data_IF_142362356176
#
_entry.id   IF_142362356176
#
_cell.length_a   1.000
_cell.length_b   1.000
_cell.length_c   1.000
_cell.angle_alpha   90.00
_cell.angle_beta   90.00
_cell.angle_gamma   90.00
#
_symmetry.space_group_name_H-M   'P 1'
#
loop_
_entity.id
_entity.type
_entity.pdbx_description
1 polymer ?
#
# COMPACT_ATOMS: atom_id res chain seq x y z
N UNK A 1 13.26 -2.80 4.68
CA UNK A 1 11.99 -1.46 4.72
C UNK A 1 11.08 -1.67 3.94
N UNK A 2 9.71 -1.38 4.75
CA UNK A 2 8.50 -1.31 4.34
C UNK A 2 7.45 -0.42 4.90
N UNK A 3 7.09 0.41 3.84
CA UNK A 3 5.26 0.84 4.36
C UNK A 3 4.55 0.14 5.71
N UNK A 4 4.53 1.22 6.86
CA UNK A 4 4.07 1.19 7.83
C UNK A 4 2.46 1.55 7.36
N UNK A 5 1.48 1.24 8.54
CA UNK A 5 0.47 1.42 8.25
C UNK A 5 0.51 3.13 8.72
N UNK A 6 1.15 3.44 9.51
CA UNK A 6 0.97 4.79 9.93
C UNK A 6 2.08 5.84 8.75
N UNK A 7 2.60 5.05 7.97
CA UNK A 7 3.02 5.89 6.65
C UNK A 7 2.18 5.98 5.64
N UNK A 8 1.11 4.79 5.30
CA UNK A 8 -0.04 4.99 4.65
C UNK A 8 -1.07 6.17 4.91
N UNK A 9 -1.45 6.03 6.34
CA UNK A 9 -2.36 7.04 6.66
C UNK A 9 -2.23 8.70 6.94
N UNK A 10 -0.64 8.74 6.87
CA UNK A 10 -0.13 9.97 6.59
C UNK A 10 0.05 10.59 5.28
N UNK A 11 0.62 9.34 4.24
CA UNK A 11 0.80 9.76 2.91
C UNK A 11 -1.08 10.15 2.34
N UNK A 12 -1.64 9.09 2.40
CA UNK A 12 -2.63 9.23 1.86
C UNK A 12 -4.09 9.97 2.21
N UNK A 13 -3.72 9.86 3.89
CA UNK A 13 -5.10 10.40 4.51
C UNK A 13 -6.27 9.39 4.60
N UNK A 14 -6.03 7.96 4.25
CA UNK A 14 -6.84 6.89 4.45
C UNK A 14 -7.05 6.33 5.66
N UNK A 15 -7.76 5.93 6.27
CA UNK A 15 -8.19 5.40 7.68
C UNK A 15 -7.15 3.94 7.80
N UNK A 16 -6.61 3.51 8.36
CA UNK A 16 -5.78 2.62 9.10
C UNK A 16 -6.25 1.58 9.98
N UNK A 17 -7.00 2.11 11.13
CA UNK A 17 -8.11 1.73 11.85
C UNK A 17 -9.34 1.43 11.60
N UNK A 18 -11.07 1.14 12.17
CA UNK A 18 -11.79 0.47 12.32
C UNK A 18 -12.05 -0.52 11.60
N UNK A 19 -12.77 -0.84 10.91
CA UNK A 19 -13.63 -2.49 11.08
C UNK A 19 -12.51 -2.61 9.41
N UNK A 20 -12.58 -4.05 9.25
CA UNK A 20 -11.16 -4.66 8.27
C UNK A 20 -12.42 -4.71 7.18
N UNK A 21 -12.10 -4.76 6.13
CA UNK A 21 -12.09 -4.43 5.09
C UNK A 21 -12.09 -5.98 4.10
N UNK A 22 -13.30 -6.82 4.73
CA UNK A 22 -13.70 -8.22 4.23
C UNK A 22 -14.92 -8.43 4.31
N UNK A 23 -15.21 -9.65 3.61
CA UNK A 23 -17.01 -9.68 3.80
C UNK A 23 -17.50 -10.88 3.00
N UNK A 24 -18.42 -10.56 2.69
CA UNK A 24 -19.07 -11.91 1.24
C UNK A 24 -18.56 -11.43 0.40
N UNK A 25 -18.22 -12.51 -0.34
CA UNK A 25 -17.75 -12.66 -2.20
C UNK A 25 -19.44 -13.51 -2.58
N UNK A 26 -19.58 -12.74 -3.63
CA UNK A 26 -20.98 -13.40 -4.55
C UNK A 26 -20.30 -14.14 -5.25
N UNK A 27 -20.98 -14.84 -6.35
CA UNK A 27 -20.94 -15.85 -6.79
C UNK A 27 -21.28 -15.32 -8.59
N UNK A 28 -22.34 -14.13 -8.64
CA UNK A 28 -22.26 -12.79 -9.24
C UNK A 28 -22.46 -11.39 -8.61
N UNK A 29 -22.38 -10.62 -9.26
CA UNK A 29 -21.99 -9.32 -9.10
C UNK A 29 -23.05 -8.61 -9.83
N UNK A 30 -23.99 -9.10 -10.34
CA UNK A 30 -24.60 -8.59 -11.48
C UNK A 30 -26.37 -8.00 -11.10
N UNK A 31 -26.75 -8.40 -9.77
CA UNK A 31 -27.59 -7.65 -9.21
C UNK A 31 -26.95 -6.79 -8.50
N UNK A 32 -25.62 -6.61 -6.90
CA UNK A 32 -25.64 -5.66 -7.03
C UNK A 32 -25.23 -4.74 -7.56
N UNK A 33 -24.45 -5.02 -8.71
CA UNK A 33 -24.40 -4.36 -10.02
C UNK A 33 -25.53 -3.11 -10.65
N UNK A 34 -26.46 -3.88 -10.31
CA UNK A 34 -27.53 -3.15 -11.39
C UNK A 34 -28.24 -2.19 -10.28
N UNK A 35 -28.74 -2.83 -8.85
CA UNK A 35 -29.39 -2.07 -7.93
C UNK A 35 -28.84 -1.22 -7.32
N UNK A 36 -27.38 -0.97 -6.90
CA UNK A 36 -26.64 0.25 -6.39
C UNK A 36 -25.63 0.76 -7.20
N UNK A 37 -25.98 0.54 -8.54
CA UNK A 37 -24.71 1.51 -9.16
C UNK A 37 -25.42 1.47 -10.78
N UNK A 38 -26.72 1.08 -10.66
CA UNK A 38 -28.03 1.00 -11.97
C UNK A 38 -27.09 0.88 -13.35
N UNK A 39 -26.62 0.30 -13.55
CA UNK A 39 -25.22 -0.55 -14.40
C UNK A 39 -25.50 -2.25 -14.88
N UNK A 40 -25.63 -1.94 -16.57
CA UNK A 40 -25.56 -3.65 -16.55
C UNK A 40 -23.94 -3.95 -16.56
N UNK A 41 -24.08 -4.97 -16.64
CA UNK A 41 -23.05 -6.10 -16.60
C UNK A 41 -23.45 -7.26 -16.97
N UNK A 42 -22.02 -8.04 -17.77
CA UNK A 42 -22.58 -9.37 -17.89
C UNK A 42 -22.28 -10.52 -17.35
N UNK A 43 -22.53 -11.34 -17.42
CA UNK A 43 -22.69 -12.11 -16.09
C UNK A 43 -21.31 -12.95 -15.79
N UNK A 44 -20.57 -13.49 -17.31
CA UNK A 44 -19.25 -13.84 -17.13
C UNK A 44 -18.09 -13.00 -15.98
N UNK A 45 -18.45 -12.02 -16.40
CA UNK A 45 -17.21 -10.59 -15.95
C UNK A 45 -17.96 -9.87 -14.53
N UNK A 46 -19.07 -10.23 -13.73
CA UNK A 46 -19.74 -9.49 -13.04
C UNK A 46 -19.19 -8.28 -11.92
N UNK A 47 -18.10 -9.14 -11.05
CA UNK A 47 -17.12 -8.29 -11.02
C UNK A 47 -15.78 -7.55 -10.77
N UNK A 48 -16.30 -7.10 -11.89
CA UNK A 48 -15.73 -5.63 -12.84
C UNK A 48 -17.01 -5.44 -14.13
N UNK A 49 -16.78 -3.68 -13.92
CA UNK A 49 -17.56 -2.89 -14.66
C UNK A 49 -16.63 -1.90 -15.33
N UNK A 50 -17.58 -2.07 -16.61
CA UNK A 50 -16.27 -1.02 -17.47
C UNK A 50 -16.36 0.33 -17.09
N UNK A 51 -14.96 0.84 -17.45
CA UNK A 51 -14.72 2.24 -16.46
C UNK A 51 -15.53 3.57 -17.47
N UNK A 52 -15.74 3.17 -18.85
CA UNK A 52 -16.19 3.82 -19.27
C UNK A 52 -17.59 3.96 -19.10
N UNK A 53 -18.77 3.10 -19.34
CA UNK A 53 -19.55 3.05 -18.47
C UNK A 53 -20.24 3.82 -16.83
N UNK A 54 -19.19 3.78 -16.15
CA UNK A 54 -19.38 4.04 -14.44
C UNK A 54 -18.79 5.40 -14.85
N UNK A 55 -18.08 5.77 -15.67
CA UNK A 55 -17.42 7.29 -16.13
C UNK A 55 -18.47 8.22 -16.82
N UNK A 56 -19.15 7.55 -17.49
CA UNK A 56 -20.57 8.43 -18.51
C UNK A 56 -21.33 8.15 -17.46
N UNK A 57 -21.67 7.63 -16.31
CA UNK A 57 -23.24 7.45 -15.76
C UNK A 57 -22.81 8.64 -14.64
N UNK A 58 -21.63 8.88 -13.90
CA UNK A 58 -21.20 10.13 -13.38
C UNK A 58 -21.31 11.43 -13.43
N UNK A 59 -22.12 11.52 -14.83
CA UNK A 59 -21.85 12.90 -16.00
C UNK A 59 -20.56 13.72 -15.58
N UNK A 60 -19.30 13.16 -15.54
CA UNK A 60 -18.13 13.66 -15.32
C UNK A 60 -17.47 13.63 -16.73
N UNK A 61 -18.01 15.08 -17.22
CA UNK A 61 -17.45 15.08 -18.64
C UNK A 61 -16.55 15.09 -19.24
N UNK A 62 -15.46 15.11 -18.17
CA UNK A 62 -13.90 15.23 -17.90
C UNK A 62 -13.36 14.12 -17.25
N UNK A 63 -13.59 13.01 -17.04
CA UNK A 63 -13.44 11.95 -16.41
C UNK A 63 -12.08 10.56 -16.91
N UNK A 64 -11.91 11.44 -18.04
CA UNK A 64 -10.58 10.33 -18.57
C UNK A 64 -9.50 11.49 -18.63
N UNK A 65 -8.80 10.70 -18.06
CA UNK A 65 -7.08 10.94 -17.67
C UNK A 65 -6.66 11.96 -18.71
N UNK A 66 -5.71 13.18 -18.29
CA UNK A 66 -5.54 14.19 -19.71
C UNK A 66 -4.08 13.89 -19.69
N UNK A 67 -3.65 14.35 -21.16
CA UNK A 67 -2.64 13.81 -21.07
C UNK A 67 -1.72 14.72 -20.26
N UNK A 68 -0.20 14.40 -19.25
CA UNK A 68 0.46 15.05 -18.48
C UNK A 68 -0.24 15.11 -17.55
N UNK A 69 -1.09 14.70 -16.88
CA UNK A 69 -1.99 14.90 -15.52
C UNK A 69 -1.31 13.70 -15.04
N UNK A 70 -0.84 13.84 -13.54
CA UNK A 70 -0.48 12.67 -12.52
C UNK A 70 -1.75 11.80 -12.22
N UNK A 71 -1.64 11.11 -11.36
CA UNK A 71 -2.80 10.33 -10.78
C UNK A 71 -2.91 11.26 -9.53
N UNK A 72 -2.60 11.80 -9.11
CA UNK A 72 -2.80 12.87 -7.99
C UNK A 72 -3.57 14.01 -8.81
N UNK A 73 -3.31 14.36 -9.69
CA UNK A 73 -3.96 15.56 -10.28
C UNK A 73 -5.32 14.68 -10.90
N UNK A 74 -5.19 13.69 -11.44
CA UNK A 74 -6.48 13.32 -11.67
C UNK A 74 -7.57 13.05 -10.40
N UNK A 75 -7.22 12.41 -9.33
CA UNK A 75 -7.38 12.60 -8.22
C UNK A 75 -8.78 13.57 -7.51
N UNK A 76 -7.97 14.61 -7.77
CA UNK A 76 -8.03 15.51 -7.04
C UNK A 76 -9.27 16.56 -7.99
N UNK A 77 -8.87 16.57 -9.30
CA UNK A 77 -10.29 17.02 -10.10
C UNK A 77 -11.16 16.16 -10.05
N UNK A 78 -11.31 14.59 -9.86
CA UNK A 78 -12.24 13.89 -9.94
C UNK A 78 -13.13 13.92 -8.55
N UNK A 79 -12.32 14.64 -7.58
CA UNK A 79 -13.21 14.48 -6.71
C UNK A 79 -13.75 15.82 -6.54
N UNK A 80 -13.24 16.87 -7.01
CA UNK A 80 -13.47 17.88 -6.89
C UNK A 80 -14.70 17.89 -8.08
N UNK A 81 -14.99 18.02 -8.57
CA UNK A 81 -15.87 17.64 -9.83
C UNK A 81 -17.07 16.71 -9.36
N UNK A 82 -16.85 15.39 -8.79
CA UNK A 82 -18.17 14.70 -7.97
C UNK A 82 -18.46 15.66 -7.03
N UNK A 83 -17.69 16.43 -6.47
CA UNK A 83 -18.77 17.20 -4.97
C UNK A 83 -19.62 18.35 -5.55
N UNK A 84 -18.99 18.63 -6.81
CA UNK A 84 -19.93 19.47 -7.14
C UNK A 84 -21.37 18.79 -7.63
N UNK A 85 -21.26 18.06 -8.39
CA UNK A 85 -22.24 17.31 -8.68
C UNK A 85 -23.41 16.33 -7.44
N UNK A 86 -22.94 16.55 -6.45
CA UNK A 86 -23.14 15.40 -5.55
C UNK A 86 -23.99 16.63 -4.77
N UNK A 87 -23.54 17.91 -4.67
CA UNK A 87 -24.45 18.89 -4.20
C UNK A 87 -25.86 19.37 -4.84
N UNK A 88 -25.98 18.97 -6.25
CA UNK A 88 -26.89 19.55 -6.74
C UNK A 88 -28.26 18.11 -6.87
N UNK A 89 -27.41 17.09 -6.18
CA UNK A 89 -28.71 16.02 -6.42
C UNK A 89 -29.44 15.41 -4.85
N UNK A 90 -30.15 15.25 -4.63
CA UNK A 90 -30.65 14.97 -3.35
C UNK A 90 -31.55 13.26 -3.06
N UNK A 91 -30.74 12.51 -2.22
CA UNK A 91 -32.10 11.33 -2.47
C UNK A 91 -31.59 9.90 -3.17
N UNK A 92 -31.81 9.01 -3.73
CA UNK A 92 -31.88 7.56 -3.93
C UNK A 92 -30.88 7.95 -5.48
N UNK A 93 -30.93 9.03 -6.05
CA UNK A 93 -30.04 9.22 -7.28
C UNK A 93 -28.32 10.05 -6.89
N UNK A 94 -28.16 10.73 -5.51
CA UNK A 94 -27.26 11.30 -5.34
C UNK A 94 -26.49 9.83 -4.31
N UNK A 95 -26.89 8.70 -3.74
CA UNK A 95 -26.55 7.82 -3.17
C UNK A 95 -25.91 7.00 -3.93
N UNK A 96 -27.12 6.45 -5.50
CA UNK A 96 -26.29 6.14 -6.71
C UNK A 96 -24.94 6.30 -6.82
N UNK A 97 -25.01 7.82 -7.29
CA UNK A 97 -23.82 8.47 -7.77
C UNK A 97 -22.73 8.11 -6.77
N UNK A 98 -22.98 8.63 -5.30
CA UNK A 98 -21.63 8.61 -4.81
C UNK A 98 -21.12 6.92 -4.36
N UNK A 99 -21.95 6.03 -5.01
CA UNK A 99 -21.31 4.82 -4.85
C UNK A 99 -20.80 4.55 -5.71
N UNK A 100 -21.23 5.09 -7.20
CA UNK A 100 -20.49 5.03 -8.29
C UNK A 100 -18.85 5.67 -8.10
N UNK A 101 -18.99 6.81 -7.61
CA UNK A 101 -18.03 7.33 -7.26
C UNK A 101 -16.88 6.35 -6.56
N UNK A 102 -17.44 6.25 -5.11
CA UNK A 102 -16.36 5.34 -4.25
C UNK A 102 -16.24 3.98 -5.04
N UNK A 103 -17.04 3.34 -5.76
CA UNK A 103 -16.47 2.41 -6.33
C UNK A 103 -15.59 2.48 -7.87
N UNK A 104 -15.18 3.46 -8.10
CA UNK A 104 -14.31 4.18 -9.43
C UNK A 104 -12.65 4.57 -8.13
N UNK A 105 -13.27 5.03 -7.38
CA UNK A 105 -11.75 5.65 -6.06
C UNK A 105 -11.47 3.78 -6.25
N UNK A 106 -11.96 3.33 -5.36
CA UNK A 106 -11.51 2.22 -4.62
C UNK A 106 -11.54 1.02 -5.99
N UNK A 107 -12.07 0.81 -6.41
CA UNK A 107 -12.10 -0.52 -7.39
C UNK A 107 -10.95 0.12 -8.55
N UNK A 108 -10.67 1.39 -8.77
CA UNK A 108 -9.49 1.72 -9.86
C UNK A 108 -8.20 2.51 -9.08
N UNK A 109 -8.30 2.80 -8.30
CA UNK A 109 -7.38 3.53 -7.66
C UNK A 109 -6.67 3.16 -6.06
N UNK A 110 -7.86 2.74 -5.45
CA UNK A 110 -7.14 2.72 -4.44
C UNK A 110 -6.75 0.21 -4.76
N UNK A 111 -7.62 0.12 -5.06
CA UNK A 111 -7.66 -1.51 -5.20
C UNK A 111 -7.36 -1.40 -6.78
N UNK A 112 -6.71 -1.21 -7.18
CA UNK A 112 -6.38 -1.35 -8.83
C UNK A 112 -6.43 -2.63 -9.60
N UNK A 113 -7.42 -2.82 -10.71
CA UNK A 113 -7.45 -3.69 -11.04
C UNK A 113 -6.61 -3.57 -12.93
N UNK A 114 -5.90 -4.74 -13.22
CA UNK A 114 -5.87 -5.09 -14.75
C UNK A 114 -6.07 -4.38 -15.85
N UNK A 115 -5.53 -3.81 -16.66
CA UNK A 115 -6.13 -3.07 -17.57
C UNK A 115 -7.58 -2.01 -17.43
N UNK A 116 -8.38 -1.88 -18.25
CA UNK A 116 -9.47 -0.93 -18.21
C UNK A 116 -10.83 -0.94 -17.11
N UNK A 117 -11.05 -1.97 -16.97
CA UNK A 117 -12.35 -2.29 -16.11
C UNK A 117 -11.72 -2.07 -14.45
N UNK A 118 -12.98 -1.61 -13.98
CA UNK A 118 -13.34 -1.21 -12.65
C UNK A 118 -13.52 -2.42 -11.54
N UNK A 119 -12.93 -2.65 -10.53
CA UNK A 119 -13.35 -3.78 -9.92
C UNK A 119 -14.62 -3.34 -9.18
N UNK A 120 -15.39 -4.03 -8.78
CA UNK A 120 -16.91 -3.86 -7.94
C UNK A 120 -17.10 -5.04 -6.73
N UNK A 121 -15.57 -5.84 -6.42
CA UNK A 121 -15.84 -6.31 -5.11
C UNK A 121 -16.22 -5.78 -3.67
N UNK A 122 -15.86 -4.11 -4.13
CA UNK A 122 -16.04 -3.50 -2.72
C UNK A 122 -17.66 -3.35 -2.37
N UNK A 123 -18.71 -3.57 -3.46
CA UNK A 123 -19.85 -3.07 -3.61
C UNK A 123 -20.72 -3.32 -2.31
N UNK A 124 -20.47 -4.89 -1.85
CA UNK A 124 -21.11 -5.17 -0.36
C UNK A 124 -20.64 -4.15 0.86
N UNK A 125 -19.68 -4.29 1.02
CA UNK A 125 -19.31 -2.97 1.65
C UNK A 125 -19.54 -1.44 1.38
N UNK A 126 -20.29 -1.19 0.24
CA UNK A 126 -20.93 0.09 -0.08
C UNK A 126 -22.35 0.48 -0.01
N UNK A 127 -23.20 -0.68 0.71
CA UNK A 127 -24.31 -0.99 0.91
C UNK A 127 -25.26 0.13 1.86
N UNK A 128 -24.44 0.35 2.63
CA UNK A 128 -24.78 1.47 4.13
C UNK A 128 -23.59 2.49 3.61
N UNK A 129 -23.74 3.55 2.98
CA UNK A 129 -23.17 4.48 2.66
C UNK A 129 -22.44 5.30 3.87
N UNK A 130 -23.37 5.18 4.73
CA UNK A 130 -23.62 5.88 6.39
C UNK A 130 -22.16 5.22 7.40
N UNK A 131 -21.61 3.61 6.42
CA UNK A 131 -20.54 2.65 7.14
C UNK A 131 -19.47 2.66 6.57
N UNK A 132 -19.31 3.07 5.54
CA UNK A 132 -18.36 3.11 4.79
C UNK A 132 -16.80 3.88 5.25
N UNK A 133 -17.03 5.41 5.83
CA UNK A 133 -15.68 5.74 6.91
C UNK A 133 -15.36 5.06 8.03
N UNK A 134 -16.31 3.51 8.46
CA UNK A 134 -15.37 3.17 9.02
C UNK A 134 -14.71 1.87 8.80
N UNK A 135 -14.13 1.80 7.64
CA UNK A 135 -13.62 0.55 6.96
C UNK A 135 -11.89 0.90 7.30
N UNK A 136 -11.32 0.52 7.47
CA UNK A 136 -9.60 0.99 7.20
C UNK A 136 -8.94 0.75 5.75
N UNK A 137 -9.54 1.65 4.92
CA UNK A 137 -9.41 0.79 3.50
C UNK A 137 -7.75 1.41 3.40
N UNK A 138 -6.90 2.43 4.16
CA UNK A 138 -5.69 2.35 4.15
C UNK A 138 -4.85 1.12 4.49
N UNK A 139 -5.53 0.25 5.04
CA UNK A 139 -4.77 -1.18 5.92
C UNK A 139 -4.70 -2.82 4.31
N UNK A 140 -6.56 -1.93 3.69
CA UNK A 140 -7.02 -2.47 2.61
C UNK A 140 -5.92 -2.46 1.44
N UNK A 141 -5.52 -1.49 1.13
CA UNK A 141 -4.79 -0.64 0.05
C UNK A 141 -3.51 -1.26 0.53
N UNK A 142 -2.95 -1.25 1.37
CA UNK A 142 -1.26 -1.90 1.67
C UNK A 142 -0.91 -3.49 2.03
N UNK A 143 -2.59 -4.30 2.05
CA UNK A 143 -2.74 -5.58 1.90
C UNK A 143 -2.57 -6.00 0.34
N UNK A 144 -3.79 -5.35 -0.33
CA UNK A 144 -4.02 -5.28 -1.91
C UNK A 144 -1.90 -4.67 -2.20
N UNK A 145 -1.52 -4.13 -1.96
CA UNK A 145 0.03 -3.51 -2.48
C UNK A 145 0.66 -4.91 -2.01
N UNK A 146 0.80 -5.52 -1.12
CA UNK A 146 1.94 -6.54 -0.49
C UNK A 146 1.64 -7.70 -1.39
N UNK A 147 -0.06 -8.20 -1.80
CA UNK A 147 -0.19 -9.11 -2.20
C UNK A 147 0.13 -9.19 -4.07
N UNK A 148 0.29 -8.14 -4.32
CA UNK A 148 0.76 -7.86 -5.84
C UNK A 148 2.29 -7.73 -5.86
N UNK A 149 2.86 -7.21 -5.24
CA UNK A 149 4.35 -7.36 -5.37
C UNK A 149 4.85 -8.64 -4.75
N UNK A 150 3.92 -9.75 -3.35
CA UNK A 150 4.13 -10.53 -3.80
C UNK A 150 4.41 -12.00 -4.74
N UNK A 151 3.38 -11.53 -5.75
CA UNK A 151 2.71 -12.26 -6.98
C UNK A 151 3.97 -11.34 -8.32
N UNK A 152 4.12 -10.81 -8.29
CA UNK A 152 4.99 -10.17 -9.40
C UNK A 152 6.25 -11.00 -9.97
N UNK A 153 6.74 -11.50 -9.67
CA UNK A 153 7.80 -12.51 -9.71
C UNK A 153 7.01 -13.53 -10.96
N UNK A 154 5.95 -14.10 -10.56
CA UNK A 154 4.94 -15.22 -11.32
C UNK A 154 3.96 -14.33 -12.22
N UNK A 155 3.59 -13.21 -12.15
CA UNK A 155 3.25 -12.20 -13.76
C UNK A 155 3.34 -11.28 -13.71
N UNK A 156 3.08 -10.90 -15.27
CA UNK A 156 3.82 -9.72 -16.38
C UNK A 156 3.63 -8.34 -15.80
N UNK A 157 2.28 -7.92 -14.81
CA UNK A 157 1.59 -7.05 -14.41
C UNK A 157 1.41 -6.46 -12.68
N UNK A 158 2.23 -5.86 -12.19
CA UNK A 158 1.70 -5.22 -11.01
C UNK A 158 0.66 -4.88 -11.08
N UNK A 159 -0.14 -4.41 -9.80
CA UNK A 159 -1.48 -3.58 -9.76
C UNK A 159 -0.80 -2.71 -8.16
N UNK A 160 -1.78 -1.81 -7.89
CA UNK A 160 -1.74 -1.45 -6.79
C UNK A 160 -1.28 0.19 -6.89
N UNK A 161 -1.91 0.77 -5.82
CA UNK A 161 -1.27 2.22 -5.67
C UNK A 161 0.08 2.68 -5.52
N UNK A 162 0.61 2.63 -6.72
CA UNK A 162 2.12 3.04 -6.40
C UNK A 162 2.41 4.35 -6.22
N UNK A 163 1.59 5.53 -6.37
CA UNK A 163 2.01 7.01 -5.87
C UNK A 163 2.08 6.86 -4.25
N UNK A 164 1.74 5.89 -3.55
CA UNK A 164 1.70 5.46 -2.23
C UNK A 164 3.47 5.39 -2.16
N UNK A 165 3.65 4.26 -2.53
CA UNK A 165 5.54 3.68 -2.41
C UNK A 165 6.28 4.80 -3.08
N UNK A 166 5.77 5.48 -4.01
CA UNK A 166 6.52 6.71 -4.78
C UNK A 166 6.98 7.99 -3.85
N UNK A 167 5.54 8.19 -3.00
CA UNK A 167 5.72 9.13 -2.01
C UNK A 167 6.33 8.74 -0.55
N UNK A 168 6.67 7.23 -0.46
CA UNK A 168 7.32 6.79 0.76
C UNK A 168 8.56 6.67 0.25
N UNK A 169 9.18 6.54 -0.63
CA UNK A 169 10.23 6.39 -0.98
C UNK A 169 11.03 8.09 -0.70
N UNK A 170 10.26 8.89 -1.77
CA UNK A 170 10.78 10.37 -0.82
C UNK A 170 11.13 10.66 0.16
N UNK A 171 9.97 10.35 1.11
CA UNK A 171 9.90 10.47 2.49
C UNK A 171 11.37 9.91 3.03
N UNK A 172 11.44 8.58 3.00
CA UNK A 172 12.66 7.44 3.57
C UNK A 172 13.82 7.45 2.87
N UNK A 173 13.75 7.48 1.54
CA UNK A 173 14.71 7.90 0.83
C UNK A 173 15.01 8.85 0.21
N UNK A 174 15.17 10.39 0.89
CA UNK A 174 15.38 11.49 0.23
C UNK A 174 16.50 12.22 -0.81
N UNK A 175 17.22 10.40 -0.86
CA UNK A 175 18.41 10.69 -1.87
C UNK A 175 17.73 10.49 -3.50
N UNK A 176 16.65 9.69 -3.44
CA UNK A 176 15.98 9.25 -4.96
C UNK A 176 15.59 10.51 -5.38
N UNK A 177 15.50 11.60 -4.49
CA UNK A 177 14.56 13.07 -4.60
C UNK A 177 14.28 13.49 -6.32
N UNK A 178 13.40 13.05 -6.61
CA UNK A 178 13.01 13.71 -7.60
C UNK A 178 11.52 14.81 -7.32
N UNK A 179 11.11 14.34 -6.29
CA UNK A 179 9.30 14.97 -6.03
C UNK A 179 10.11 16.57 -5.63
N UNK A 180 9.18 17.66 -5.99
CA UNK A 180 9.07 18.67 -5.38
C UNK A 180 7.77 18.86 -4.27
N UNK A 181 8.13 19.37 -2.91
CA UNK A 181 6.87 19.54 -2.09
C UNK A 181 6.14 21.24 -2.38
N UNK A 182 5.25 21.25 -2.74
CA UNK A 182 4.15 21.68 -3.16
C UNK A 182 3.23 22.72 -2.22
N UNK A 183 2.54 22.06 -1.45
CA UNK A 183 1.82 22.79 -0.59
C UNK A 183 2.42 22.47 1.35
N UNK A 184 2.43 23.46 1.84
CA UNK A 184 2.57 23.31 3.44
C UNK A 184 1.47 23.36 4.03
N UNK A 185 0.84 22.67 5.35
CA UNK A 185 -0.42 22.40 6.08
C UNK A 185 -0.87 21.66 6.14
N UNK A 186 -1.86 21.18 6.99
CA UNK A 186 -2.86 19.99 7.47
C UNK A 186 -3.32 19.17 6.40
N UNK A 187 -2.32 18.35 5.18
CA UNK A 187 -2.81 17.43 4.16
C UNK A 187 -2.01 16.39 4.10
N UNK A 188 -2.78 15.12 3.93
CA UNK A 188 -2.08 13.92 3.51
C UNK A 188 -0.65 14.76 2.61
N UNK A 189 0.30 13.50 2.78
CA UNK A 189 1.42 13.57 1.70
C UNK A 189 1.88 13.88 0.75
N UNK A 190 1.00 12.59 -0.12
CA UNK A 190 -0.08 12.44 -1.58
C UNK A 190 -0.25 14.07 -1.90
N UNK A 191 -0.82 14.86 -1.14
CA UNK A 191 -1.51 15.87 -2.13
C UNK A 191 -0.05 17.76 -1.80
N UNK A 192 1.13 17.07 -0.69
CA UNK A 192 2.09 17.82 -0.98
C UNK A 192 3.32 17.74 -1.94
N UNK A 193 3.40 16.67 -2.64
CA UNK A 193 4.37 16.40 -3.31
C UNK A 193 3.58 16.41 -5.11
N UNK A 194 4.80 17.17 -6.17
CA UNK A 194 4.27 17.19 -7.20
C UNK A 194 5.31 16.19 -7.55
N UNK A 195 4.76 15.19 -8.60
CA UNK A 195 5.47 14.49 -8.99
C UNK A 195 6.34 15.34 -10.34
N UNK A 196 7.53 14.96 -10.93
CA UNK A 196 8.13 15.16 -11.81
C UNK A 196 8.52 14.45 -13.35
N UNK A 197 8.20 14.70 -14.12
CA UNK A 197 8.23 13.68 -15.64
C UNK A 197 9.28 13.69 -15.87
N UNK A 198 9.81 11.96 -15.75
CA UNK A 198 11.60 12.15 -16.03
C UNK A 198 11.79 12.32 -17.50
N UNK A 199 12.33 12.69 -18.35
CA UNK A 199 12.34 12.24 -20.22
C UNK A 199 13.14 11.93 -20.39
N UNK A 200 13.97 10.80 -19.44
CA UNK A 200 14.67 9.70 -19.48
C UNK A 200 14.19 8.43 -19.53
N UNK A 201 14.93 7.91 -20.97
CA UNK A 201 14.53 6.50 -20.72
C UNK A 201 14.53 5.73 -19.41
N UNK A 202 13.16 4.75 -19.12
CA UNK A 202 13.30 4.09 -17.99
C UNK A 202 14.11 3.23 -18.01
N UNK A 203 14.52 2.63 -18.97
CA UNK A 203 15.97 1.73 -18.31
C UNK A 203 17.05 2.37 -17.91
N UNK A 204 17.52 3.73 -18.29
CA UNK A 204 18.35 4.74 -17.82
C UNK A 204 18.09 4.83 -16.47
N UNK A 205 16.53 5.22 -16.35
CA UNK A 205 16.17 5.26 -14.92
C UNK A 205 16.66 4.13 -13.84
N UNK A 206 16.01 3.43 -14.11
CA UNK A 206 15.91 1.95 -13.73
C UNK A 206 17.68 1.56 -13.11
N UNK A 207 18.71 1.73 -13.85
CA UNK A 207 19.85 1.79 -13.79
C UNK A 207 20.56 2.84 -12.78
N UNK A 208 20.35 3.76 -12.63
CA UNK A 208 20.49 4.76 -11.78
C UNK A 208 19.96 4.38 -10.69
N UNK A 209 18.75 4.34 -10.54
CA UNK A 209 18.36 3.91 -9.23
C UNK A 209 18.61 2.25 -8.18
N UNK A 210 19.29 1.68 -9.37
CA UNK A 210 19.94 0.41 -8.88
C UNK A 210 21.05 0.87 -8.45
N UNK A 211 22.13 1.60 -9.07
CA UNK A 211 23.03 2.49 -8.71
C UNK A 211 23.40 3.07 -7.72
N UNK A 212 22.16 3.72 -7.23
CA UNK A 212 21.66 4.79 -6.40
C UNK A 212 22.02 3.46 -5.02
N UNK A 213 21.24 2.83 -4.97
CA UNK A 213 20.34 1.96 -4.03
C UNK A 213 21.52 1.09 -3.46
N UNK A 214 22.58 0.66 -4.40
CA UNK A 214 23.53 -0.30 -3.89
C UNK A 214 25.12 0.66 -3.39
N UNK A 215 24.53 1.65 -3.57
CA UNK A 215 26.20 2.51 -3.00
C UNK A 215 25.76 3.94 -1.51
N UNK A 216 24.53 3.35 -1.85
CA UNK A 216 24.05 4.51 -0.53
C UNK A 216 24.38 4.09 0.87
N UNK A 217 24.95 5.36 1.54
CA UNK A 217 25.59 5.05 2.93
C UNK A 217 24.22 5.00 3.77
N UNK A 218 24.14 3.83 4.89
CA UNK A 218 22.85 3.31 5.98
C UNK A 218 22.51 4.50 6.56
N UNK A 219 23.52 5.90 6.98
CA UNK A 219 23.04 6.82 7.64
C UNK A 219 22.34 8.40 6.47
N UNK A 220 22.14 7.84 5.53
CA UNK A 220 21.49 8.76 4.63
C UNK A 220 19.81 7.91 4.02
N UNK A 221 19.69 6.79 4.60
CA UNK A 221 18.44 6.47 5.13
C UNK A 221 17.30 6.93 6.22
N UNK A 222 16.37 8.03 5.69
CA UNK A 222 15.45 8.38 7.05
C UNK A 222 14.73 7.20 7.68
N UNK A 223 14.81 6.29 8.60
CA UNK A 223 13.93 5.67 8.93
C UNK A 223 12.73 5.29 9.81
N UNK A 224 12.71 6.87 10.38
CA UNK A 224 11.91 7.19 10.99
C UNK A 224 11.78 8.88 10.49
N UNK A 225 11.02 8.84 9.31
CA UNK A 225 10.85 10.21 8.68
C UNK A 225 9.86 11.10 9.36
N UNK A 226 8.60 10.95 10.46
CA UNK A 226 8.03 11.27 11.15
C UNK A 226 8.22 11.65 12.90
N UNK A 227 9.32 11.23 12.68
CA UNK A 227 9.68 11.31 14.50
C UNK A 227 10.25 13.04 14.24
N UNK A 228 9.61 14.04 15.37
CA UNK A 228 9.95 15.25 15.62
C UNK A 228 9.18 16.44 14.19
N UNK A 229 7.88 15.44 13.79
CA UNK A 229 6.85 16.02 13.17
C UNK A 229 5.88 16.17 14.19
N UNK A 230 5.32 17.55 14.55
CA UNK A 230 4.22 17.48 15.19
C UNK A 230 2.89 17.25 14.39
N UNK A 231 2.37 16.10 14.90
CA UNK A 231 1.10 15.81 14.71
C UNK A 231 0.08 16.55 14.73
N UNK A 232 -0.12 17.94 15.03
CA UNK A 232 -1.13 18.85 14.51
C UNK A 232 -1.18 19.27 13.60
N UNK A 233 -0.16 19.05 12.51
CA UNK A 233 -0.27 18.96 11.26
C UNK A 233 -0.98 18.15 10.29
N UNK A 234 -1.38 17.12 10.78
CA UNK A 234 -2.40 15.77 10.62
C UNK A 234 -3.31 15.64 11.81
N UNK A 235 -4.47 16.23 12.14
CA UNK A 235 -5.18 15.59 13.09
C UNK A 235 -6.19 14.13 13.01
N UNK A 236 -6.03 13.95 11.88
CA UNK A 236 -6.53 12.23 11.63
C UNK A 236 -5.63 11.11 12.31
N UNK A 237 -4.42 11.60 12.44
CA UNK A 237 -3.73 10.52 12.74
C UNK A 237 -3.70 9.74 14.07
N UNK A 238 -4.40 10.46 14.68
CA UNK A 238 -5.01 10.38 16.45
C UNK A 238 -5.72 8.96 16.43
N UNK A 239 -6.93 9.29 15.97
CA UNK A 239 -7.57 8.12 15.63
C UNK A 239 -7.13 6.77 15.35
N UNK A 240 -6.19 6.80 14.60
CA UNK A 240 -6.06 5.09 13.68
C UNK A 240 -4.43 4.64 14.56
N UNK A 241 -3.87 5.48 15.91
CA UNK A 241 -2.36 5.52 16.27
C UNK A 241 -2.54 4.44 17.31
N UNK A 242 -3.71 3.52 17.68
CA UNK A 242 -3.34 2.16 18.47
C UNK A 242 -3.17 1.25 17.26
N UNK A 243 -3.13 1.34 15.76
CA UNK A 243 -2.34 0.21 15.38
C UNK A 243 -1.02 0.27 14.46
N UNK A 244 -0.37 1.52 14.64
CA UNK A 244 1.09 1.75 14.73
C UNK A 244 1.83 1.02 15.22
N UNK A 245 2.90 0.20 14.69
CA UNK A 245 4.23 -0.65 15.06
C UNK A 245 4.00 -1.81 15.45
N UNK A 246 2.64 -2.41 15.13
CA UNK A 246 2.08 -3.76 14.95
C UNK A 246 2.48 -4.47 14.03
N UNK A 247 3.08 -5.91 14.85
CA UNK A 247 2.72 -6.86 13.68
C UNK A 247 1.21 -7.28 13.62
N UNK A 248 0.45 -7.40 12.72
CA UNK A 248 -0.61 -7.77 12.62
C UNK A 248 -1.02 -8.37 11.12
N UNK A 249 -2.11 -8.67 10.87
CA UNK A 249 -3.04 -9.36 9.84
C UNK A 249 -3.81 -8.47 8.63
N UNK A 250 -3.41 -7.60 7.78
CA UNK A 250 -4.68 -7.03 7.23
C UNK A 250 -5.16 -7.40 6.07
N UNK A 251 -6.84 -7.39 5.72
CA UNK A 251 -7.35 -7.79 5.42
C UNK A 251 -8.21 -6.81 3.91
N UNK A 252 -7.91 -7.58 3.24
CA UNK A 252 -8.44 -7.01 1.78
C UNK A 252 -9.48 -7.60 1.02
N UNK A 253 -10.94 -7.59 1.04
CA UNK A 253 -11.99 -8.51 0.61
C UNK A 253 -11.44 -10.03 1.06
N UNK A 254 -11.31 -10.51 -0.21
CA UNK A 254 -10.87 -12.44 -0.04
C UNK A 254 -9.32 -12.24 0.40
N UNK A 255 -8.38 -11.62 0.65
CA UNK A 255 -7.21 -11.36 0.59
C UNK A 255 -6.37 -11.08 2.17
N UNK A 256 -5.94 -11.54 2.87
CA UNK A 256 -5.18 -11.63 4.01
C UNK A 256 -3.72 -11.57 3.72
N UNK A 257 -2.92 -10.40 4.49
CA UNK A 257 -1.70 -10.68 4.33
C UNK A 257 -1.18 -10.54 5.51
N UNK A 258 -0.09 -10.60 6.35
CA UNK A 258 0.62 -10.42 7.67
C UNK A 258 1.39 -9.24 7.36
N UNK A 259 1.66 -8.32 8.02
CA UNK A 259 2.41 -7.12 8.39
C UNK A 259 3.85 -7.32 9.59
N UNK A 260 4.62 -7.69 9.30
CA UNK A 260 5.52 -8.35 9.79
C UNK A 260 6.55 -7.26 10.07
N UNK A 261 6.55 -6.21 11.03
CA UNK A 261 7.22 -5.18 11.54
C UNK A 261 8.41 -4.89 11.87
N UNK A 262 8.66 -6.96 12.98
CA UNK A 262 9.45 -7.20 13.38
C UNK A 262 10.68 -7.44 12.72
N UNK A 263 10.11 -7.96 11.25
CA UNK A 263 11.75 -7.75 10.55
C UNK A 263 12.22 -6.58 10.22
N UNK A 264 11.77 -5.66 10.35
CA UNK A 264 11.88 -4.30 9.35
C UNK A 264 11.44 -3.21 10.88
N UNK A 265 12.10 -3.81 12.45
CA UNK A 265 11.90 -2.84 13.19
C UNK A 265 12.54 -1.38 13.05
N UNK A 266 13.61 -1.35 12.55
CA UNK A 266 13.90 0.22 13.06
C UNK A 266 13.49 1.44 11.93
N UNK A 267 12.29 0.85 10.93
CA UNK A 267 11.31 1.61 10.93
C UNK A 267 10.42 2.37 11.94
N UNK A 268 10.45 1.46 13.07
CA UNK A 268 9.34 1.96 14.16
C UNK A 268 10.91 2.51 15.12
N UNK A 269 11.69 3.03 14.98
CA UNK A 269 13.14 3.52 15.87
C UNK A 269 13.57 2.78 16.74
N UNK A 270 13.34 1.37 16.38
CA UNK A 270 13.82 0.22 17.46
C UNK A 270 14.96 -0.30 16.48
N UNK A 271 15.93 -0.70 17.58
CA UNK A 271 17.08 -1.48 17.12
C UNK A 271 16.62 -2.71 16.46
N UNK A 272 17.23 -3.27 15.04
CA UNK A 272 16.92 -4.45 14.65
C UNK A 272 17.85 -5.31 15.17
N UNK A 273 16.75 -6.24 15.58
CA UNK A 273 17.18 -8.06 15.49
C UNK A 273 17.16 -9.01 14.60
N UNK A 274 18.17 -9.89 13.94
CA UNK A 274 18.05 -11.05 13.74
C UNK A 274 16.86 -11.88 13.88
N UNK A 275 15.64 -12.02 13.11
CA UNK A 275 14.64 -12.77 13.43
C UNK A 275 14.48 -14.10 12.61
N UNK A 276 13.59 -14.56 12.78
CA UNK A 276 13.47 -15.61 11.63
C UNK A 276 12.49 -15.73 11.09
N UNK A 277 12.81 -15.45 9.43
CA UNK A 277 11.93 -15.28 8.81
C UNK A 277 10.69 -16.50 8.77
N UNK A 278 9.64 -16.19 8.99
CA UNK A 278 8.19 -17.72 8.65
C UNK A 278 8.58 -18.26 7.86
N UNK A 279 9.33 -18.76 7.86
CA UNK A 279 9.16 -20.04 6.23
C UNK A 279 8.10 -20.56 5.99
N UNK A 280 7.33 -21.28 7.34
CA UNK A 280 6.13 -22.22 7.24
C UNK A 280 4.53 -21.79 7.29
N UNK A 281 4.54 -20.15 7.37
CA UNK A 281 3.23 -19.84 6.61
C UNK A 281 2.84 -20.80 5.61
N UNK A 282 2.09 -21.54 6.02
CA UNK A 282 0.82 -21.98 4.30
C UNK A 282 0.58 -20.49 3.65
N UNK A 283 1.36 -21.45 2.38
CA UNK A 283 1.15 -20.06 1.49
C UNK A 283 -0.44 -20.13 1.63
N UNK A 284 -1.28 -18.79 2.15
CA UNK A 284 -2.62 -18.64 1.74
C UNK A 284 -3.15 -19.09 0.64
N UNK A 285 -3.79 -20.33 0.45
CA UNK A 285 -4.19 -20.43 -0.66
C UNK A 285 -5.34 -19.34 -1.02
N UNK A 286 -5.40 -18.98 -2.01
CA UNK A 286 -6.41 -17.94 -2.32
C UNK A 286 -7.34 -18.89 -2.83
N UNK A 287 -8.74 -18.94 -1.97
CA UNK A 287 -9.50 -20.09 -2.48
C UNK A 287 -10.46 -19.24 -3.99
N UNK A 288 -10.39 -19.89 -4.33
CA UNK A 288 -10.61 -19.57 -5.83
C UNK A 288 -9.90 -19.45 -7.33
N UNK A 289 -8.09 -19.68 -6.94
CA UNK A 289 -7.52 -20.23 -8.11
C UNK A 289 -7.95 -21.51 -8.76
N UNK A 290 -8.90 -22.36 -8.57
CA UNK A 290 -8.70 -23.27 -9.54
C UNK A 290 -9.41 -22.72 -10.76
N UNK A 291 -8.21 -23.06 -11.88
CA UNK A 291 -7.95 -23.26 -13.30
C UNK A 291 -9.89 -23.64 -13.82
N UNK A 292 -10.86 -24.40 -13.15
CA UNK A 292 -11.85 -25.47 -13.71
C UNK A 292 -12.88 -25.46 -12.12
N UNK A 293 -12.83 -24.79 -11.28
CA UNK A 293 -13.71 -24.85 -10.41
C UNK A 293 -13.77 -23.89 -9.26
N UNK A 294 -14.34 -22.72 -9.30
CA UNK A 294 -14.04 -21.69 -8.05
C UNK A 294 -15.10 -22.31 -6.95
N UNK A 295 -14.55 -22.97 -6.44
CA UNK A 295 -15.21 -22.73 -4.87
C UNK A 295 -15.11 -21.51 -4.30
N UNK A 296 -16.25 -20.75 -4.58
CA UNK A 296 -16.51 -19.54 -3.95
C UNK A 296 -16.97 -19.59 -2.18
N UNK A 297 -16.17 -19.45 -1.50
CA UNK A 297 -16.42 -19.64 -0.42
C UNK A 297 -17.11 -17.80 -0.36
N UNK A 298 -18.36 -18.30 0.29
CA UNK A 298 -19.25 -17.12 0.19
C UNK A 298 -18.97 -16.51 1.32
N UNK A 299 -18.80 -16.64 2.37
CA UNK A 299 -17.96 -16.64 3.72
C UNK A 299 -17.05 -16.16 3.85
N UNK A 300 -16.21 -15.95 3.64
CA UNK A 300 -14.72 -15.11 4.04
C UNK A 300 -14.65 -14.74 5.47
N UNK A 301 -15.48 -14.14 5.79
CA UNK A 301 -15.05 -13.84 7.79
C UNK A 301 -14.65 -15.00 8.83
N UNK A 302 -15.57 -16.57 8.16
CA UNK A 302 -15.44 -17.65 8.68
C UNK A 302 -14.01 -18.16 8.21
N UNK A 303 -13.55 -18.22 7.61
CA UNK A 303 -12.39 -18.46 6.65
C UNK A 303 -10.99 -17.64 7.50
N UNK A 304 -10.95 -16.83 8.19
CA UNK A 304 -10.42 -15.81 8.17
C UNK A 304 -10.01 -15.19 9.93
N UNK A 305 -11.09 -16.46 10.47
CA UNK A 305 -11.72 -15.49 11.79
C UNK A 305 -10.75 -15.26 13.00
N UNK A 306 -9.59 -16.12 13.14
CA UNK A 306 -8.16 -15.95 13.81
C UNK A 306 -7.56 -14.32 13.07
N UNK A 307 -7.52 -13.58 12.28
CA UNK A 307 -7.08 -12.88 11.72
C UNK A 307 -7.87 -11.89 11.63
N UNK A 308 -9.45 -11.77 11.66
CA UNK A 308 -9.93 -11.00 12.27
C UNK A 308 -10.22 -10.77 13.74
N UNK A 309 -9.78 -11.90 14.53
CA UNK A 309 -9.65 -11.66 15.50
C UNK A 309 -8.00 -10.83 16.36
N UNK A 310 -7.20 -11.07 15.60
CA UNK A 310 -6.04 -10.76 15.82
C UNK A 310 -6.19 -8.52 15.31
N UNK A 311 -6.44 -8.81 14.29
CA UNK A 311 -7.10 -7.47 13.68
C UNK A 311 -7.86 -6.03 14.77
N UNK A 312 -8.65 -7.51 15.43
CA UNK A 312 -9.88 -6.79 16.84
C UNK A 312 -9.26 -5.93 17.81
N UNK A 313 -8.14 -7.05 18.19
CA UNK A 313 -7.14 -7.15 19.21
C UNK A 313 -6.21 -5.96 19.04
N UNK A 314 -5.99 -5.70 17.40
CA UNK A 314 -4.92 -4.82 17.23
C UNK A 314 -3.45 -5.46 16.67
N UNK A 315 -3.50 -6.44 16.22
CA UNK A 315 -2.03 -7.54 16.86
C UNK A 315 -1.10 -7.02 17.76
N UNK A 316 0.22 -7.92 17.62
CA UNK A 316 1.19 -7.84 18.90
C UNK A 316 2.34 -6.36 18.66
N UNK A 317 2.22 -5.71 19.34
CA UNK A 317 2.92 -4.94 19.63
C UNK A 317 4.60 -5.30 19.35
N UNK A 318 5.24 -4.02 18.47
CA UNK A 318 6.69 -4.50 18.27
C UNK A 318 7.75 -4.26 18.83
N UNK A 319 8.47 -5.37 19.81
CA UNK A 319 9.54 -4.84 19.97
C UNK A 319 10.76 -5.32 19.98
N UNK A 320 11.60 -4.78 20.50
CA UNK A 320 13.61 -5.29 20.12
C UNK A 320 13.83 -5.39 21.27
N UNK A 321 14.75 -6.63 21.21
CA UNK A 321 15.87 -6.69 22.48
C UNK A 321 16.91 -6.64 22.05
N UNK A 322 17.30 -6.29 20.61
CA UNK A 322 18.70 -5.28 20.21
C UNK A 322 18.99 -4.31 20.78
N UNK A 323 20.39 -4.10 21.23
CA UNK A 323 20.93 -2.78 21.84
C UNK A 323 21.70 -2.14 20.48
N UNK A 324 22.00 -2.83 19.66
CA UNK A 324 22.68 -1.56 18.67
C UNK A 324 22.43 -2.23 17.63
N UNK A 325 22.78 -1.50 16.40
CA UNK A 325 22.85 -2.22 14.60
C UNK A 325 24.45 -2.90 14.47
N UNK A 326 25.16 -2.60 15.51
CA UNK A 326 26.51 -3.04 15.17
C UNK A 326 26.15 -5.03 15.24
N UNK A 327 25.24 -5.17 16.93
CA UNK A 327 24.97 -6.86 16.47
C UNK A 327 24.14 -7.25 15.95
N UNK A 328 23.74 -6.45 15.30
CA UNK A 328 22.72 -6.74 14.27
C UNK A 328 23.45 -7.36 12.90
N UNK A 329 24.63 -6.26 12.77
CA UNK A 329 25.02 -6.61 11.16
C UNK A 329 25.95 -7.78 11.50
N UNK A 330 26.46 -7.97 13.40
CA UNK A 330 27.11 -9.23 12.75
C UNK A 330 26.63 -10.31 13.01
N UNK A 331 25.25 -10.18 13.64
CA UNK A 331 24.34 -11.75 13.78
C UNK A 331 23.50 -12.11 12.53
N UNK A 332 23.65 -10.84 11.73
CA UNK A 332 23.47 -10.66 10.33
C UNK A 332 24.04 -12.04 9.59
N UNK A 333 25.27 -11.22 9.63
CA UNK A 333 26.26 -11.73 8.16
C UNK A 333 26.72 -12.96 8.82
N UNK A 334 26.73 -13.45 9.86
CA UNK A 334 26.99 -14.87 10.46
C UNK A 334 25.85 -15.70 9.85
N UNK A 335 24.17 -15.48 10.11
CA UNK A 335 23.73 -16.26 9.49
C UNK A 335 23.06 -16.52 8.16
N UNK A 336 23.29 -15.18 7.84
CA UNK A 336 22.98 -14.90 5.86
C UNK A 336 24.61 -14.35 4.84
N UNK A 337 25.34 -14.33 5.67
CA UNK A 337 26.56 -13.89 5.06
C UNK A 337 26.97 -14.48 3.68
N UNK A 338 26.40 -15.93 3.63
CA UNK A 338 26.61 -17.14 2.46
C UNK A 338 25.63 -16.47 1.76
N UNK A 339 24.19 -16.18 2.29
CA UNK A 339 22.77 -16.31 1.54
C UNK A 339 22.30 -15.41 0.49
N UNK A 340 23.06 -13.91 0.72
CA UNK A 340 22.67 -12.88 0.23
C UNK A 340 22.90 -12.21 -1.02
N UNK A 341 23.80 -13.75 -1.91
CA UNK A 341 24.10 -12.87 -3.15
C UNK A 341 23.65 -14.11 -4.22
N UNK A 342 22.91 -15.41 -3.64
CA UNK A 342 22.25 -16.12 -4.93
C UNK A 342 21.33 -15.36 -6.14
N UNK A 343 21.23 -14.20 -5.91
CA UNK A 343 20.89 -13.23 -7.62
C UNK A 343 21.76 -13.59 -8.17
N UNK A 344 21.37 -14.54 -9.52
CA UNK A 344 22.26 -14.98 -11.05
C UNK A 344 22.90 -14.33 -11.96
N UNK A 345 23.42 -13.00 -11.36
CA UNK A 345 23.58 -12.18 -12.20
C UNK A 345 25.11 -11.49 -12.08
N UNK A 346 25.86 -11.66 -10.46
CA UNK A 346 27.14 -11.22 -9.94
C UNK A 346 27.72 -12.67 -9.26
N UNK A 347 29.05 -12.52 -9.85
CA UNK A 347 29.92 -13.45 -9.05
C UNK A 347 29.85 -12.79 -8.31
N UNK A 348 30.10 -14.22 -7.45
CA UNK A 348 30.31 -13.70 -5.52
C UNK A 348 31.48 -13.17 -5.48
N UNK A 349 31.63 -11.30 -5.01
CA UNK A 349 33.11 -11.15 -4.73
C UNK A 349 32.94 -10.46 -3.29
N UNK A 350 33.64 -11.35 -2.38
CA UNK A 350 34.01 -11.42 -1.14
C UNK A 350 34.67 -10.44 -0.49
N UNK A 351 35.52 -10.29 -1.40
CA UNK A 351 36.63 -8.47 -0.72
C UNK A 351 35.71 -7.53 -1.20
N UNK A 352 34.73 -6.84 -2.03
CA UNK A 352 34.42 -5.85 -2.45
C UNK A 352 32.87 -5.62 -1.29
N UNK A 353 32.29 -7.12 -0.71
CA UNK A 353 31.65 -7.02 0.46
C UNK A 353 32.06 -6.76 1.62
N UNK A 354 33.22 -7.33 1.98
CA UNK A 354 34.17 -6.97 3.27
C UNK A 354 34.23 -5.60 3.33
N UNK A 355 34.53 -5.11 2.17
CA UNK A 355 35.33 -3.09 1.99
C UNK A 355 33.69 -2.54 2.03
N UNK A 356 32.35 -2.98 1.51
CA UNK A 356 31.59 -2.52 1.84
C UNK A 356 31.10 -1.97 3.37
N UNK A 357 31.08 -3.28 4.38
CA UNK A 357 30.89 -3.81 5.43
C UNK A 357 31.96 -2.79 5.85
N UNK A 358 32.91 -3.32 6.08
CA UNK A 358 33.91 -2.01 6.66
C UNK A 358 33.82 -0.76 6.37
N UNK A 359 33.71 -0.29 5.17
CA UNK A 359 32.66 1.16 5.15
C UNK A 359 31.50 1.44 5.73
N UNK A 360 30.62 0.61 6.01
CA UNK A 360 29.41 0.84 7.18
C UNK A 360 29.95 0.85 8.07
N UNK A 361 30.84 0.09 8.60
CA UNK A 361 31.02 0.10 10.11
C UNK A 361 31.86 1.55 10.56
N UNK A 362 32.89 2.07 9.59
CA UNK A 362 33.62 3.17 9.51
C UNK A 362 32.61 4.51 9.81
N UNK A 363 31.69 4.31 8.71
CA UNK A 363 30.57 5.45 8.90
C UNK A 363 29.91 5.37 10.20
N UNK A 364 29.38 4.03 10.65
CA UNK A 364 28.90 4.30 11.90
C UNK A 364 29.62 4.56 12.98
N UNK A 365 30.98 4.37 13.20
CA UNK A 365 31.86 4.58 14.36
C UNK A 365 32.20 6.39 14.36
N UNK A 366 32.19 7.09 12.68
CA UNK A 366 32.72 8.49 12.94
C UNK A 366 30.97 8.66 13.21
N UNK A 367 29.73 8.55 13.24
CA UNK A 367 29.29 9.09 12.89
C UNK A 367 28.50 8.86 15.18
N UNK A 368 29.65 7.89 15.95
CA UNK A 368 29.20 8.15 17.11
C UNK A 368 30.27 9.08 17.74
N UNK A 369 31.16 9.04 17.02
CA UNK A 369 32.42 9.58 17.86
C UNK A 369 32.42 11.73 17.74
N UNK A 370 31.44 11.70 16.57
CA UNK A 370 30.74 13.42 16.07
C UNK A 370 29.74 13.55 17.51
N UNK A 371 29.15 12.89 17.86
CA UNK A 371 27.99 12.74 18.82
C UNK A 371 28.13 13.42 20.16
#
# INVERSE_FOLDING_TARGET
>A
MIPTLEDVLRITGLRVGGQAVTGTTYTSYQEPVERLLGLEVRRERSSLVQRTALQASLAVANACHQTGESQVEYMARLTEDARAMLAEEEGDAADKDLRRFLTLVIGKLILGTRGDPVGCRCLPLLKDLSSEGNYAWGAALLAHLFDSLGTSSRETGVVGFFPLLQVWAYYHLPFLGRGVARRRGAVPLLQRWRFCRDEQSLWRQVTLIHDILDTIPFGHVRWTPSVGESDAAQPWLEQDRPYFGRDIWLHCLNTVVPLHHRLVARTLGLHQAVVEFPTQQRPWERPGRSFRGIQLVTDWTVWVREQLDDWEQRGREVASEATSDEDYFRAYARRYGAQVYKGTRRPLDPEGRISLLEGILHSTIQQRDDL
#
